data_IF_626213074111
#
_entry.id   IF_626213074111
#
_cell.length_a   1.000
_cell.length_b   1.000
_cell.length_c   1.000
_cell.angle_alpha   90.00
_cell.angle_beta   90.00
_cell.angle_gamma   90.00
#
_symmetry.space_group_name_H-M   'P 1'
#
loop_
_entity.id
_entity.type
_entity.pdbx_description
1 polymer ?
#
# COMPACT_ATOMS: atom_id res chain seq x y z
N UNK A 1 -16.09 27.64 13.68
CA UNK A 1 -15.07 27.70 12.32
C UNK A 1 -14.60 26.77 12.08
N UNK A 2 -14.75 26.11 10.36
CA UNK A 2 -14.39 25.04 10.12
C UNK A 2 -12.75 25.27 10.47
N UNK A 3 -12.49 24.33 10.98
CA UNK A 3 -10.39 23.88 10.73
C UNK A 3 -9.64 23.73 9.14
N UNK A 4 -9.15 24.77 8.82
CA UNK A 4 -8.88 24.80 7.56
C UNK A 4 -7.83 23.27 7.33
N UNK A 5 -8.79 22.06 5.99
CA UNK A 5 -8.16 21.14 5.57
C UNK A 5 -6.93 21.23 4.22
N UNK A 6 -6.18 20.47 4.28
CA UNK A 6 -5.38 20.27 3.21
C UNK A 6 -5.78 18.59 2.75
N UNK A 7 -5.54 18.93 1.39
CA UNK A 7 -5.19 17.33 0.59
C UNK A 7 -3.91 17.40 -0.21
N UNK A 8 -3.46 16.31 -0.30
CA UNK A 8 -2.36 15.99 -1.01
C UNK A 8 -1.94 14.56 -1.50
N UNK A 9 -1.71 14.48 -2.74
CA UNK A 9 -2.19 13.13 -3.48
C UNK A 9 -1.20 12.80 -4.33
N UNK A 10 -0.37 11.49 -4.88
CA UNK A 10 0.39 11.63 -6.06
C UNK A 10 -0.09 12.18 -7.62
N UNK A 11 1.49 13.05 -7.70
CA UNK A 11 1.14 13.81 -8.63
C UNK A 11 0.76 13.50 -9.93
N UNK A 12 0.93 12.11 -10.26
CA UNK A 12 0.50 11.67 -11.53
C UNK A 12 -0.15 10.29 -11.27
N UNK A 13 -0.89 9.75 -12.14
CA UNK A 13 -1.46 8.20 -12.13
C UNK A 13 -1.53 8.00 -13.53
N UNK A 14 -1.16 7.00 -13.95
CA UNK A 14 -1.38 6.07 -15.39
C UNK A 14 -2.07 4.81 -15.26
N UNK A 15 -3.43 4.49 -15.73
CA UNK A 15 -3.71 3.09 -15.56
C UNK A 15 -3.91 2.75 -17.08
N UNK A 16 -3.90 0.97 -17.02
CA UNK A 16 -4.14 0.63 -18.47
C UNK A 16 -3.45 -0.69 -18.26
N UNK A 17 -3.98 -1.49 -19.46
CA UNK A 17 -3.36 -2.83 -19.61
C UNK A 17 -2.25 -3.08 -20.17
N UNK A 18 -0.91 -3.49 -19.91
CA UNK A 18 0.17 -2.98 -20.13
C UNK A 18 1.08 -2.33 -19.70
N UNK A 19 0.06 -0.93 -19.29
CA UNK A 19 1.06 0.56 -18.89
C UNK A 19 2.45 0.00 -17.90
N UNK A 20 2.87 -0.98 -17.68
CA UNK A 20 3.94 -0.86 -16.56
C UNK A 20 5.20 -1.57 -18.12
N UNK A 21 4.65 -2.15 -19.19
CA UNK A 21 5.66 -2.51 -19.93
C UNK A 21 6.00 -1.51 -21.10
N UNK A 22 5.72 0.17 -20.47
CA UNK A 22 6.03 0.90 -21.00
C UNK A 22 6.94 2.12 -20.30
N UNK A 23 7.53 1.42 -19.04
CA UNK A 23 8.45 1.84 -17.90
C UNK A 23 9.55 2.69 -18.62
N UNK A 24 10.24 2.45 -19.71
CA UNK A 24 11.08 3.37 -20.44
C UNK A 24 10.32 5.05 -20.53
N UNK A 25 9.08 5.26 -21.22
CA UNK A 25 8.45 6.14 -21.36
C UNK A 25 8.43 6.95 -20.44
N UNK A 26 7.76 6.24 -19.20
CA UNK A 26 7.24 6.97 -18.03
C UNK A 26 8.01 7.63 -17.36
N UNK A 27 9.62 6.88 -17.07
CA UNK A 27 11.26 7.36 -16.51
C UNK A 27 11.44 8.59 -17.61
N UNK A 28 11.22 8.20 -18.50
CA UNK A 28 11.77 9.53 -19.65
C UNK A 28 11.31 10.90 -19.54
N UNK A 29 9.92 10.78 -19.07
CA UNK A 29 8.46 11.97 -18.76
C UNK A 29 9.38 12.66 -17.41
N UNK A 30 10.30 11.62 -16.47
CA UNK A 30 10.71 12.52 -15.52
C UNK A 30 12.19 12.58 -14.83
N UNK A 31 13.00 12.74 -16.64
CA UNK A 31 14.42 12.64 -16.95
C UNK A 31 15.22 11.83 -16.26
N UNK A 32 14.75 10.15 -15.52
CA UNK A 32 15.15 9.48 -15.42
C UNK A 32 16.06 8.52 -16.22
N UNK A 33 16.98 8.30 -16.03
CA UNK A 33 18.20 7.14 -17.00
C UNK A 33 18.91 6.24 -16.73
N UNK A 34 19.12 6.02 -15.13
CA UNK A 34 19.53 5.25 -14.51
C UNK A 34 18.66 4.76 -12.46
N UNK A 35 17.33 4.20 -12.67
CA UNK A 35 16.56 3.92 -11.69
C UNK A 35 17.21 2.72 -11.30
N UNK A 36 17.11 2.38 -10.00
CA UNK A 36 17.28 1.10 -9.16
C UNK A 36 15.49 0.94 -9.18
N UNK A 37 15.20 -0.44 -9.57
CA UNK A 37 13.99 -1.19 -9.26
C UNK A 37 14.48 -1.83 -7.87
N UNK A 38 13.54 -1.61 -7.33
CA UNK A 38 12.60 -2.55 -5.76
C UNK A 38 11.72 -3.59 -6.25
N UNK A 39 12.19 -4.83 -5.79
CA UNK A 39 11.01 -5.33 -5.82
C UNK A 39 11.22 -6.95 -4.97
N UNK A 40 10.78 -7.73 -5.29
CA UNK A 40 11.18 -9.52 -4.73
C UNK A 40 11.50 -10.57 -5.47
N UNK A 41 11.85 -11.37 -4.73
CA UNK A 41 12.08 -12.59 -5.62
C UNK A 41 10.92 -13.41 -6.28
N UNK A 42 9.44 -13.38 -5.59
CA UNK A 42 8.43 -13.99 -6.29
C UNK A 42 8.20 -12.79 -7.71
N UNK A 43 8.01 -11.82 -7.72
CA UNK A 43 7.81 -10.94 -8.98
C UNK A 43 8.93 -11.55 -9.99
N UNK A 44 9.84 -11.49 -9.45
CA UNK A 44 10.84 -12.03 -11.05
C UNK A 44 10.66 -13.00 -10.94
N UNK A 45 10.59 -14.53 -9.92
CA UNK A 45 10.21 -15.80 -10.94
C UNK A 45 9.07 -16.24 -11.25
N UNK A 46 7.95 -15.27 -11.13
CA UNK A 46 6.93 -15.01 -12.06
C UNK A 46 6.94 -14.24 -13.54
N UNK A 47 8.07 -13.75 -13.61
CA UNK A 47 8.05 -13.22 -14.92
C UNK A 47 7.75 -11.71 -15.00
N UNK A 48 6.94 -10.78 -14.03
CA UNK A 48 6.68 -9.92 -13.93
C UNK A 48 6.75 -9.03 -14.06
N UNK A 49 8.36 -8.92 -13.55
CA UNK A 49 9.03 -7.30 -13.99
C UNK A 49 9.39 -7.60 -15.75
N UNK A 50 9.36 -8.51 -16.41
CA UNK A 50 9.97 -8.80 -17.32
C UNK A 50 9.70 -7.52 -18.49
N UNK A 51 8.42 -7.37 -19.09
CA UNK A 51 8.01 -6.75 -19.97
C UNK A 51 8.43 -5.09 -19.65
N UNK A 52 8.24 -4.72 -18.42
CA UNK A 52 9.20 -3.52 -17.86
C UNK A 52 10.62 -3.48 -17.69
N UNK A 53 11.58 -4.49 -17.78
CA UNK A 53 12.41 -4.67 -17.80
C UNK A 53 12.91 -4.57 -19.23
N UNK A 54 12.45 -5.25 -20.20
CA UNK A 54 12.81 -5.37 -21.55
C UNK A 54 12.29 -3.86 -22.09
N UNK A 55 11.38 -3.22 -21.66
CA UNK A 55 11.79 -1.78 -21.99
C UNK A 55 12.24 -1.17 -21.80
N UNK A 56 12.91 -1.03 -20.72
CA UNK A 56 14.09 0.02 -19.76
C UNK A 56 15.94 -0.66 -21.14
N UNK A 57 15.53 -2.02 -21.18
CA UNK A 57 16.60 -2.26 -21.85
C UNK A 57 16.50 -2.00 -23.54
N UNK A 58 15.73 -1.86 -24.67
CA UNK A 58 15.25 -1.43 -25.89
C UNK A 58 15.21 0.20 -25.59
N UNK A 59 15.20 0.73 -24.54
CA UNK A 59 15.66 2.38 -24.74
C UNK A 59 16.99 2.45 -24.13
N UNK A 60 17.58 2.04 -24.38
CA UNK A 60 18.99 1.76 -23.40
C UNK A 60 19.17 2.26 -21.93
N UNK A 61 18.24 2.58 -21.29
CA UNK A 61 18.16 2.67 -20.05
C UNK A 61 18.69 1.53 -19.15
N UNK A 62 20.09 2.16 -18.31
CA UNK A 62 20.83 1.42 -17.57
C UNK A 62 20.00 1.37 -16.18
N UNK A 63 19.78 0.45 -15.78
CA UNK A 63 18.83 0.15 -14.54
C UNK A 63 19.91 -1.29 -13.77
N UNK A 64 19.59 -1.18 -12.83
CA UNK A 64 19.63 -2.42 -11.63
C UNK A 64 18.66 -2.71 -10.98
N UNK A 65 18.55 -3.89 -10.02
CA UNK A 65 17.24 -4.38 -9.24
C UNK A 65 17.45 -5.00 -8.24
N UNK A 66 17.13 -4.48 -7.29
CA UNK A 66 17.05 -4.78 -5.70
C UNK A 66 16.11 -6.12 -5.36
N UNK A 67 16.12 -7.32 -5.21
CA UNK A 67 15.11 -8.34 -5.25
C UNK A 67 14.95 -9.18 -4.03
N UNK A 68 15.82 -8.22 -3.09
CA UNK A 68 15.98 -8.94 -1.11
C UNK A 68 14.49 -8.74 -0.74
N UNK A 69 13.26 -7.52 -1.28
CA UNK A 69 12.40 -7.36 -0.73
C UNK A 69 11.77 -8.65 0.28
N UNK A 70 11.67 -8.52 1.76
CA UNK A 70 10.50 -9.74 2.38
C UNK A 70 9.19 -8.86 2.68
N UNK A 71 8.32 -9.69 2.93
CA UNK A 71 7.47 -8.68 3.51
C UNK A 71 7.56 -8.44 5.11
N UNK A 72 7.24 -7.43 5.48
CA UNK A 72 7.34 -6.30 6.84
C UNK A 72 8.64 -5.98 6.80
N UNK A 73 9.22 -5.53 5.90
CA UNK A 73 10.61 -5.40 5.30
C UNK A 73 11.19 -4.78 6.12
N UNK A 74 12.55 -5.18 7.01
CA UNK A 74 13.71 -4.92 8.13
C UNK A 74 13.98 -3.82 7.59
N UNK A 75 14.70 -2.74 8.84
CA UNK A 75 15.55 -1.56 8.15
C UNK A 75 16.78 -1.63 7.36
N UNK A 76 17.30 -2.86 7.62
CA UNK A 76 18.48 -3.04 6.83
C UNK A 76 18.52 -3.18 5.64
N UNK A 77 17.07 -4.01 5.32
CA UNK A 77 16.97 -3.75 3.48
C UNK A 77 16.86 -2.64 2.73
N UNK A 78 15.91 -1.60 3.31
CA UNK A 78 16.12 0.04 2.98
C UNK A 78 17.67 0.05 3.47
N UNK A 79 18.64 0.47 3.65
CA UNK A 79 19.91 0.30 3.84
C UNK A 79 20.77 -0.30 2.95
N UNK A 80 20.45 -1.56 2.31
CA UNK A 80 21.12 -2.24 1.58
C UNK A 80 20.47 -1.48 -0.01
N UNK A 81 19.37 -1.49 0.08
CA UNK A 81 18.73 -0.84 -1.20
C UNK A 81 19.29 0.56 -1.64
N UNK A 82 19.38 1.20 -0.74
CA UNK A 82 19.69 2.52 -0.72
C UNK A 82 21.65 2.77 -0.76
N UNK A 83 22.21 1.61 -0.47
CA UNK A 83 23.26 1.86 -0.57
C UNK A 83 23.76 0.97 -2.07
N UNK A 84 23.11 0.29 -2.88
CA UNK A 84 22.95 0.16 -4.30
C UNK A 84 22.42 0.92 -5.24
N UNK A 85 21.49 1.58 -4.93
CA UNK A 85 21.59 3.17 -5.18
C UNK A 85 22.54 3.66 -5.64
N UNK A 86 22.94 4.22 -4.47
CA UNK A 86 23.86 5.08 -4.27
C UNK A 86 25.73 4.56 -5.41
N UNK A 87 25.20 3.25 -5.04
CA UNK A 87 26.92 2.76 -5.62
C UNK A 87 26.80 3.36 -7.30
N UNK A 88 25.23 2.63 -7.72
CA UNK A 88 25.35 2.71 -9.20
C UNK A 88 24.89 3.77 -9.67
N UNK A 89 24.63 4.76 -8.83
CA UNK A 89 24.27 6.42 -8.99
C UNK A 89 23.38 7.18 -9.46
N UNK A 90 22.06 5.92 -8.96
CA UNK A 90 20.43 6.08 -9.34
C UNK A 90 20.26 7.34 -8.92
N UNK A 91 19.30 7.88 -10.59
CA UNK A 91 18.79 8.61 -10.74
C UNK A 91 17.21 9.25 -10.59
N UNK A 92 16.74 7.96 -10.14
CA UNK A 92 15.20 7.74 -10.10
C UNK A 92 15.20 6.08 -9.69
N UNK A 93 13.83 5.86 -8.28
CA UNK A 93 13.69 5.01 -7.96
C UNK A 93 12.78 4.12 -8.37
N UNK A 94 12.19 2.89 -9.05
CA UNK A 94 10.59 2.09 -9.17
C UNK A 94 10.80 1.65 -7.92
N UNK A 95 9.66 1.37 -7.17
CA UNK A 95 9.11 0.37 -6.53
C UNK A 95 7.73 -0.44 -7.57
N UNK A 96 7.98 -1.77 -7.49
CA UNK A 96 7.69 -2.68 -8.63
C UNK A 96 7.48 -4.35 -7.57
N UNK A 97 5.92 -3.71 -7.67
CA UNK A 97 5.47 -5.08 -6.14
C UNK A 97 4.53 -4.77 -5.52
N UNK A 98 4.86 -5.59 -4.18
CA UNK A 98 3.32 -5.69 -3.20
C UNK A 98 3.95 -4.23 -2.55
N UNK A 99 3.30 -3.33 -1.27
CA UNK A 99 3.29 -2.95 -0.29
C UNK A 99 5.04 -2.39 0.35
N UNK A 100 5.36 -3.71 0.01
CA UNK A 100 6.93 -3.89 1.10
C UNK A 100 7.81 -3.38 0.58
N UNK A 101 8.10 -3.92 -0.90
CA UNK A 101 8.96 -3.39 -2.18
C UNK A 101 8.85 -1.81 -2.25
N UNK A 102 7.11 -1.07 -2.43
CA UNK A 102 7.32 0.64 -2.99
C UNK A 102 7.52 1.32 -1.18
N UNK A 103 7.10 0.57 0.29
CA UNK A 103 7.37 0.87 1.24
C UNK A 103 9.14 1.25 1.67
N UNK A 104 9.89 0.26 0.94
CA UNK A 104 11.85 0.08 0.49
C UNK A 104 11.84 1.40 -0.36
N UNK A 105 11.46 1.16 -1.54
CA UNK A 105 11.29 2.15 -2.67
C UNK A 105 11.31 3.65 -2.03
N UNK A 106 10.35 4.04 -1.35
CA UNK A 106 9.81 5.55 -1.05
C UNK A 106 11.08 6.13 -0.18
N UNK A 107 11.42 4.79 0.62
CA UNK A 107 12.78 5.26 2.20
C UNK A 107 14.32 5.34 0.77
N UNK A 108 14.13 4.53 -0.15
CA UNK A 108 15.62 4.26 -1.18
C UNK A 108 15.27 5.83 -1.57
N UNK A 109 14.24 6.28 -1.96
CA UNK A 109 14.40 7.70 -2.54
C UNK A 109 14.57 8.95 -2.04
N UNK A 110 14.48 8.77 -0.72
CA UNK A 110 15.16 9.88 0.26
C UNK A 110 16.78 9.38 0.60
N UNK A 111 16.67 8.00 0.92
CA UNK A 111 18.26 8.26 1.35
C UNK A 111 19.45 8.21 0.18
N UNK A 112 18.87 7.72 -0.89
CA UNK A 112 20.21 8.01 -2.24
C UNK A 112 20.15 9.11 -2.65
N UNK A 113 18.94 10.59 -1.79
CA UNK A 113 19.32 11.29 -2.36
C UNK A 113 20.48 12.03 -2.41
N UNK A 114 21.22 12.87 -3.68
CA UNK A 114 22.28 13.35 -3.34
C UNK A 114 22.26 14.64 -2.02
N UNK A 115 22.98 14.82 -1.25
CA UNK A 115 23.49 15.38 0.05
C UNK A 115 22.34 14.75 0.99
N UNK A 116 21.72 13.53 1.18
CA UNK A 116 20.74 13.08 2.06
C UNK A 116 22.30 13.11 2.98
N UNK A 117 21.61 13.22 4.34
CA UNK A 117 22.38 13.20 5.80
C UNK A 117 21.34 12.51 6.83
N UNK A 118 20.20 12.90 6.71
CA UNK A 118 19.85 12.40 7.72
C UNK A 118 19.02 10.79 7.87
N UNK A 119 19.51 10.01 9.04
CA UNK A 119 19.59 8.85 9.23
C UNK A 119 18.25 8.22 8.93
N UNK A 120 17.85 7.34 8.67
CA UNK A 120 16.70 6.33 9.03
C UNK A 120 15.95 6.32 9.91
N UNK A 121 16.57 6.37 11.35
CA UNK A 121 15.89 6.20 12.92
C UNK A 121 15.93 7.73 13.11
N UNK A 122 16.21 8.83 12.24
CA UNK A 122 15.17 10.23 12.44
C UNK A 122 14.20 10.26 11.60
N UNK A 123 13.63 9.39 10.72
CA UNK A 123 12.63 9.93 10.08
C UNK A 123 11.43 9.13 10.11
N UNK A 124 11.33 8.46 11.14
CA UNK A 124 10.14 7.61 11.73
C UNK A 124 9.44 8.25 12.77
N UNK A 125 7.80 8.24 12.12
CA UNK A 125 6.96 9.30 12.89
C UNK A 125 6.81 10.12 11.88
N UNK A 126 5.87 10.89 12.28
CA UNK A 126 4.60 11.98 10.94
C UNK A 126 5.86 13.47 11.15
N UNK A 127 5.94 13.61 9.89
CA UNK A 127 6.67 14.91 10.14
C UNK A 127 8.11 15.19 10.23
N UNK A 128 8.95 13.76 10.31
CA UNK A 128 10.05 14.14 10.84
C UNK A 128 11.25 13.62 9.16
N UNK A 129 10.61 13.50 8.37
CA UNK A 129 11.32 13.42 6.84
C UNK A 129 11.50 14.97 6.32
N UNK A 130 13.26 15.60 6.64
CA UNK A 130 13.91 16.64 6.10
C UNK A 130 14.32 16.39 4.41
N UNK A 131 14.91 15.21 4.28
CA UNK A 131 15.20 15.11 2.95
C UNK A 131 14.95 15.36 1.85
N UNK A 132 15.27 15.89 0.56
CA UNK A 132 15.01 15.58 -0.35
C UNK A 132 15.05 14.22 -1.24
N UNK A 133 14.03 14.18 -1.82
CA UNK A 133 13.98 12.46 -2.70
C UNK A 133 14.56 12.95 -4.10
N UNK A 134 15.03 11.55 -4.82
CA UNK A 134 14.99 11.12 -6.16
C UNK A 134 13.27 10.84 -6.52
N UNK A 135 13.43 10.92 -8.09
CA UNK A 135 12.37 10.55 -8.72
C UNK A 135 11.42 9.23 -8.09
N UNK A 136 10.46 8.98 -8.04
CA UNK A 136 9.80 8.28 -7.58
C UNK A 136 8.89 7.67 -8.40
N UNK A 137 8.69 6.50 -8.88
CA UNK A 137 7.48 5.72 -9.75
C UNK A 137 7.24 4.05 -8.82
N UNK A 138 6.00 4.06 -9.07
CA UNK A 138 5.42 2.99 -7.55
C UNK A 138 4.80 2.55 -8.96
N UNK A 139 4.62 1.01 -9.38
CA UNK A 139 4.41 -0.14 -10.16
C UNK A 139 3.63 -1.25 -9.16
N UNK A 140 2.51 -1.03 -8.54
CA UNK A 140 1.94 -2.22 -8.01
C UNK A 140 1.28 -3.50 -8.70
N UNK A 141 1.96 -4.84 -8.18
CA UNK A 141 1.65 -5.69 -8.02
C UNK A 141 0.36 -6.38 -7.45
N UNK A 142 0.23 -5.90 -6.40
CA UNK A 142 -0.92 -6.19 -5.65
C UNK A 142 -2.04 -5.35 -5.65
N UNK A 143 -3.22 -5.43 -5.84
CA UNK A 143 -5.08 -5.31 -5.26
C UNK A 143 -5.24 -4.93 -4.24
N UNK A 144 -4.44 -3.83 -3.10
CA UNK A 144 -4.56 -4.09 -1.70
C UNK A 144 -4.08 -2.49 -1.19
N UNK A 145 -2.65 -2.26 -1.06
CA UNK A 145 -2.23 -1.66 0.27
C UNK A 145 -2.18 -0.03 -0.38
N UNK A 146 -2.48 -0.42 -1.50
CA UNK A 146 -2.78 1.55 -1.86
C UNK A 146 -1.61 1.98 -1.77
N UNK A 147 -0.39 1.52 -1.32
CA UNK A 147 1.35 2.02 -1.11
C UNK A 147 1.69 2.76 -2.07
N UNK A 148 1.18 2.38 -3.22
CA UNK A 148 1.56 3.55 -4.55
C UNK A 148 1.26 4.83 -4.64
N UNK A 149 0.12 5.12 -3.83
CA UNK A 149 -0.53 6.18 -3.59
C UNK A 149 -0.62 7.03 -2.02
N UNK A 150 0.26 6.89 -1.44
CA UNK A 150 -0.22 7.17 -0.02
C UNK A 150 1.82 7.37 0.24
N UNK A 151 1.36 8.68 1.75
CA UNK A 151 2.69 9.49 2.15
C UNK A 151 2.94 8.36 3.18
N UNK A 152 3.12 7.05 2.86
CA UNK A 152 3.15 6.43 4.02
C UNK A 152 4.56 5.03 4.07
N UNK A 153 5.14 4.68 4.51
CA UNK A 153 6.24 3.45 4.51
C UNK A 153 5.95 2.72 5.97
N UNK A 154 6.24 1.75 5.79
CA UNK A 154 6.08 0.99 7.24
C UNK A 154 7.14 0.07 6.91
N UNK A 155 7.85 -0.17 8.04
CA UNK A 155 9.40 -0.96 8.34
C UNK A 155 9.07 -1.99 10.10
N UNK A 156 10.02 -2.67 9.58
CA UNK A 156 10.56 -3.61 11.11
C UNK A 156 11.42 -3.26 11.36
N UNK A 157 11.15 -2.54 12.50
CA UNK A 157 12.83 -2.22 13.59
C UNK A 157 13.46 -3.21 13.96
N UNK A 158 12.24 -3.56 14.69
CA UNK A 158 13.06 -4.88 15.72
C UNK A 158 11.74 -6.00 15.44
N UNK A 159 12.46 -7.11 15.86
CA UNK A 159 11.20 -8.60 16.12
C UNK A 159 10.26 -8.15 16.41
N UNK A 160 8.74 -7.92 15.15
CA UNK A 160 7.43 -7.64 16.00
C UNK A 160 7.16 -6.43 16.00
N UNK A 161 8.19 -5.47 16.10
CA UNK A 161 8.21 -4.13 15.94
C UNK A 161 7.85 -3.46 14.68
N UNK A 162 7.00 -2.91 14.46
CA UNK A 162 6.31 -2.21 12.64
C UNK A 162 6.69 -0.79 13.16
N UNK A 163 7.58 0.28 12.47
CA UNK A 163 7.30 1.79 12.66
C UNK A 163 7.29 2.14 11.25
N UNK A 164 6.21 3.11 11.53
CA UNK A 164 6.12 3.93 10.20
C UNK A 164 6.75 5.56 10.28
N UNK A 165 7.18 5.70 8.67
CA UNK A 165 7.57 7.19 7.99
C UNK A 165 6.47 7.68 7.76
N UNK A 166 5.85 8.74 7.53
CA UNK A 166 4.46 9.25 7.31
C UNK A 166 5.43 11.03 6.98
N UNK A 167 5.15 11.05 5.73
CA UNK A 167 5.69 12.66 4.69
C UNK A 167 5.10 12.68 3.87
N UNK A 168 4.76 13.70 3.11
CA UNK A 168 4.60 13.94 1.90
C UNK A 168 5.34 13.65 0.73
N UNK A 169 7.15 14.07 1.32
CA UNK A 169 7.79 13.41 0.27
C UNK A 169 7.90 12.05 0.00
N UNK A 170 7.15 11.17 0.66
CA UNK A 170 7.10 9.91 0.36
C UNK A 170 5.90 9.53 -1.06
N UNK A 171 5.49 10.64 -1.44
CA UNK A 171 3.96 10.74 -2.26
C UNK A 171 4.68 10.26 -3.54
N UNK A 172 4.75 9.53 -4.63
CA UNK A 172 5.58 9.33 -6.02
C UNK A 172 4.89 10.12 -6.82
N UNK A 173 5.91 10.60 -7.70
CA UNK A 173 5.34 11.23 -9.05
C UNK A 173 4.51 10.89 -9.93
N UNK A 174 5.32 9.24 -9.95
CA UNK A 174 4.08 8.79 -10.73
C UNK A 174 3.73 7.36 -10.52
N UNK A 175 2.07 7.21 -9.90
CA UNK A 175 1.81 5.64 -10.12
C UNK A 175 1.07 4.89 -11.20
N UNK A 176 1.52 3.54 -11.43
CA UNK A 176 1.34 2.91 -12.87
C UNK A 176 0.67 1.92 -12.63
N UNK A 177 -1.02 1.54 -12.99
CA UNK A 177 -1.34 0.68 -12.57
C UNK A 177 -1.93 -0.13 -13.72
N UNK A 178 -1.31 -1.02 -13.77
CA UNK A 178 -1.60 -2.44 -14.88
C UNK A 178 -2.10 -3.68 -14.26
N UNK A 179 -3.46 -3.54 -14.90
CA UNK A 179 -4.04 -4.49 -14.45
C UNK A 179 -3.74 -6.04 -14.73
N UNK A 180 -2.61 -6.52 -15.43
CA UNK A 180 -2.52 -7.47 -15.88
C UNK A 180 -1.34 -7.84 -15.06
N UNK A 181 -0.95 -6.88 -14.18
CA UNK A 181 0.28 -7.47 -13.13
C UNK A 181 -0.51 -7.90 -11.96
N UNK A 182 -1.52 -7.71 -11.80
CA UNK A 182 -3.17 -7.90 -10.25
C UNK A 182 -3.41 -9.41 -10.82
N UNK A 183 -3.47 -9.88 -11.68
CA UNK A 183 -4.41 -11.38 -12.35
C UNK A 183 -3.76 -12.46 -12.05
N UNK A 184 -2.10 -12.61 -11.62
CA UNK A 184 -1.55 -14.21 -11.53
C UNK A 184 -1.72 -14.33 -9.87
N UNK A 185 -2.45 -13.51 -9.08
CA UNK A 185 -2.10 -13.50 -7.87
C UNK A 185 -2.30 -14.66 -7.02
N UNK A 186 -1.41 -15.21 -5.93
CA UNK A 186 -1.14 -16.68 -5.50
C UNK A 186 -2.55 -16.66 -5.44
N UNK A 187 -3.29 -17.88 -4.67
CA UNK A 187 -4.43 -17.89 -3.96
C UNK A 187 -4.70 -17.69 -2.60
N UNK A 188 -3.93 -17.20 -1.84
CA UNK A 188 -3.97 -16.35 -0.77
C UNK A 188 -4.79 -15.17 -1.11
N UNK A 189 -5.99 -14.90 -0.01
CA UNK A 189 -6.71 -14.18 0.12
C UNK A 189 -6.03 -12.94 0.06
N UNK A 190 -6.14 -12.36 -1.64
CA UNK A 190 -5.33 -10.69 -1.38
C UNK A 190 -5.97 -9.64 -0.72
N UNK A 191 -5.22 -8.50 0.04
CA UNK A 191 -5.77 -7.76 0.76
C UNK A 191 -7.08 -6.79 0.34
N UNK A 192 -6.95 -6.70 -0.90
CA UNK A 192 -8.05 -5.75 -1.01
C UNK A 192 -9.50 -6.95 -1.24
N UNK A 193 -9.46 -8.25 -1.04
CA UNK A 193 -10.49 -8.81 -0.70
C UNK A 193 -10.34 -8.87 0.44
N UNK A 194 -9.89 -9.35 1.01
CA UNK A 194 -10.17 -9.43 3.13
C UNK A 194 -10.46 -8.17 3.28
N UNK A 195 -9.92 -6.57 2.92
CA UNK A 195 -10.84 -5.52 3.62
C UNK A 195 -12.65 -5.50 2.54
N UNK A 196 -12.58 -5.90 1.69
CA UNK A 196 -14.11 -6.26 0.62
C UNK A 196 -15.04 -6.98 1.87
N UNK A 197 -14.37 -8.54 2.11
CA UNK A 197 -15.33 -9.13 3.36
C UNK A 197 -14.88 -8.81 4.22
N UNK A 198 -13.85 -7.40 5.16
CA UNK A 198 -14.06 -7.20 6.71
C UNK A 198 -15.11 -5.75 6.89
N UNK A 199 -15.20 -5.26 5.83
CA UNK A 199 -15.15 -3.69 5.72
C UNK A 199 -17.04 -3.29 5.86
N UNK A 200 -18.18 -4.43 5.57
CA UNK A 200 -19.22 -4.07 5.83
C UNK A 200 -19.62 -4.58 7.17
N UNK A 201 -18.87 -5.37 8.07
CA UNK A 201 -19.07 -5.94 9.69
C UNK A 201 -18.18 -4.32 10.22
N UNK A 202 -17.28 -4.06 9.93
CA UNK A 202 -16.72 -3.22 10.67
C UNK A 202 -17.37 -2.07 10.53
N UNK A 203 -18.18 -1.34 9.56
CA UNK A 203 -18.64 -0.30 9.19
C UNK A 203 -20.28 -0.79 10.44
N UNK A 204 -20.82 -1.60 10.15
CA UNK A 204 -22.17 -1.97 11.07
C UNK A 204 -21.41 -1.89 12.42
N UNK A 205 -20.01 -2.35 12.56
CA UNK A 205 -20.01 -2.52 14.28
C UNK A 205 -19.90 -0.56 14.61
N UNK A 206 -19.11 0.08 13.81
CA UNK A 206 -18.89 0.99 14.34
C UNK A 206 -20.13 2.15 13.70
N UNK A 207 -21.96 1.98 13.42
CA UNK A 207 -22.35 2.35 13.09
C UNK A 207 -23.33 2.81 14.24
N UNK A 208 -22.76 2.61 15.36
CA UNK A 208 -23.62 2.59 16.99
C UNK A 208 -22.76 3.80 17.53
N UNK A 209 -22.17 4.25 17.22
CA UNK A 209 -21.16 5.37 17.64
C UNK A 209 -21.81 6.51 16.66
N UNK A 210 -22.14 7.48 17.86
CA UNK A 210 -22.32 8.97 16.89
C UNK A 210 -21.21 9.89 15.92
N UNK A 211 -19.97 9.74 16.35
CA UNK A 211 -18.72 10.08 15.51
C UNK A 211 -19.02 9.57 13.95
N UNK A 212 -19.37 8.05 14.45
CA UNK A 212 -19.09 7.24 12.60
C UNK A 212 -20.32 7.59 11.40
N UNK A 213 -20.86 7.62 12.78
CA UNK A 213 -22.79 7.78 11.91
C UNK A 213 -22.70 9.06 11.34
N UNK A 214 -21.73 10.07 12.23
CA UNK A 214 -21.93 11.47 11.36
C UNK A 214 -21.21 11.31 10.08
N UNK A 215 -20.38 10.86 10.61
CA UNK A 215 -18.89 10.72 9.20
C UNK A 215 -19.56 9.79 7.98
N UNK A 216 -20.40 9.04 8.04
CA UNK A 216 -21.32 7.78 7.08
C UNK A 216 -21.99 8.70 6.59
N UNK A 217 -22.97 9.68 7.22
CA UNK A 217 -23.93 10.70 6.59
C UNK A 217 -23.00 11.59 5.60
N UNK A 218 -21.79 11.91 5.70
CA UNK A 218 -21.09 13.15 4.56
C UNK A 218 -21.00 12.58 3.90
N UNK A 219 -19.88 10.99 3.72
CA UNK A 219 -19.69 10.28 2.94
C UNK A 219 -21.11 9.90 1.85
N UNK A 220 -21.97 9.20 2.50
CA UNK A 220 -23.27 8.53 2.01
C UNK A 220 -23.36 9.35 0.35
N UNK A 221 -24.19 10.47 0.67
CA UNK A 221 -24.23 11.42 -0.78
C UNK A 221 -23.50 11.30 -1.61
N UNK A 222 -22.00 11.01 -1.81
CA UNK A 222 -20.65 11.37 -3.02
C UNK A 222 -20.74 9.53 -2.72
N UNK A 223 -20.87 8.47 -2.27
CA UNK A 223 -20.34 6.92 -2.45
C UNK A 223 -21.55 6.51 -3.29
N UNK A 224 -22.89 6.34 -2.29
CA UNK A 224 -23.58 5.90 -2.70
C UNK A 224 -25.14 6.68 -3.40
N UNK A 225 -24.76 7.84 -3.63
CA UNK A 225 -25.75 9.13 -4.24
C UNK A 225 -27.20 8.71 -2.99
N UNK A 226 -27.29 8.39 -2.07
CA UNK A 226 -28.57 7.65 -1.21
C UNK A 226 -28.02 8.26 0.21
N UNK A 227 -29.33 8.22 1.08
CA UNK A 227 -28.78 8.59 2.66
C UNK A 227 -28.54 7.26 3.13
N UNK A 228 -28.36 8.19 4.71
CA UNK A 228 -27.36 6.81 5.56
C UNK A 228 -27.72 5.54 6.11
N UNK A 229 -28.78 5.65 6.12
CA UNK A 229 -28.74 3.73 5.92
C UNK A 229 -28.33 2.60 5.17
N UNK A 230 -28.28 3.34 3.57
CA UNK A 230 -27.93 2.65 2.59
C UNK A 230 -26.49 2.87 2.18
N UNK A 231 -25.38 3.60 3.49
CA UNK A 231 -24.07 3.59 3.76
C UNK A 231 -23.61 2.15 3.47
N UNK A 232 -23.99 1.29 5.05
CA UNK A 232 -23.38 0.28 5.48
C UNK A 232 -24.08 -0.79 4.36
N UNK A 233 -24.80 -0.83 4.01
CA UNK A 233 -26.29 -1.59 3.04
C UNK A 233 -25.21 -1.43 1.62
N UNK A 234 -25.21 -0.31 1.40
CA UNK A 234 -24.42 -0.16 0.09
C UNK A 234 -23.26 -1.43 -0.25
N UNK A 235 -22.13 -0.94 0.95
CA UNK A 235 -20.61 -1.83 1.01
C UNK A 235 -21.30 -3.59 1.06
N UNK A 236 -22.16 -3.37 1.95
CA UNK A 236 -22.49 -5.05 2.07
C UNK A 236 -22.91 -5.75 0.69
N UNK A 237 -23.64 -5.04 0.00
CA UNK A 237 -24.23 -5.70 -1.35
C UNK A 237 -23.13 -5.04 -2.47
N UNK A 238 -22.37 -4.64 -2.10
CA UNK A 238 -21.43 -4.33 -3.65
C UNK A 238 -20.55 -5.41 -4.24
N UNK A 239 -19.89 -6.30 -3.03
CA UNK A 239 -19.14 -7.30 -3.56
C UNK A 239 -19.61 -8.50 -4.20
N UNK A 240 -20.89 -8.63 -3.99
CA UNK A 240 -21.89 -9.09 -4.40
C UNK A 240 -22.22 -8.81 -6.12
N UNK A 241 -22.43 -7.21 -6.12
CA UNK A 241 -22.62 -7.02 -7.31
C UNK A 241 -21.55 -6.87 -8.26
N UNK A 242 -20.08 -7.17 -7.73
CA UNK A 242 -19.09 -7.09 -8.13
C UNK A 242 -18.66 -8.69 -8.44
N UNK A 243 -19.31 -9.45 -8.01
CA UNK A 243 -19.05 -10.90 -8.71
C UNK A 243 -17.74 -11.32 -7.43
N UNK A 244 -17.44 -10.62 -6.28
CA UNK A 244 -16.50 -11.05 -5.13
C UNK A 244 -17.14 -12.00 -4.29
N UNK A 245 -16.56 -12.76 -4.20
CA UNK A 245 -16.78 -13.79 -2.88
C UNK A 245 -17.72 -12.70 -1.41
N UNK A 246 -18.46 -12.78 -0.32
CA UNK A 246 -19.43 -12.29 0.24
C UNK A 246 -18.84 -12.90 1.29
N UNK A 247 -18.48 -14.27 2.06
CA UNK A 247 -17.89 -14.79 3.08
C UNK A 247 -16.53 -15.25 3.59
N UNK A 248 -16.05 -15.44 4.59
CA UNK A 248 -14.85 -15.60 4.38
C UNK A 248 -14.65 -17.27 4.23
N UNK A 249 -15.80 -17.96 4.57
CA UNK A 249 -15.65 -19.29 3.91
C UNK A 249 -15.55 -19.47 2.78
N UNK A 250 -15.92 -19.02 1.46
CA UNK A 250 -15.46 -18.59 0.57
C UNK A 250 -13.83 -18.51 -0.21
N UNK A 251 -13.68 -17.98 0.97
CA UNK A 251 -11.83 -18.18 0.46
C UNK A 251 -11.00 -18.87 2.06
N UNK A 252 -12.00 -19.71 2.04
CA UNK A 252 -11.14 -20.55 2.77
C UNK A 252 -10.88 -20.48 4.69
N UNK A 253 -11.70 -19.98 4.78
CA UNK A 253 -11.49 -19.29 6.45
C UNK A 253 -12.35 -20.23 7.49
N UNK A 254 -12.37 -20.99 8.06
CA UNK A 254 -12.80 -21.61 9.42
C UNK A 254 -13.22 -21.03 10.35
N UNK A 255 -14.25 -21.55 11.14
CA UNK A 255 -14.94 -21.22 12.41
C UNK A 255 -13.50 -21.14 13.35
N UNK A 256 -13.22 -22.06 13.27
CA UNK A 256 -11.78 -22.58 14.23
C UNK A 256 -10.35 -21.18 13.99
N UNK A 257 -10.43 -20.28 13.23
CA UNK A 257 -9.77 -19.73 12.64
C UNK A 257 -9.55 -18.60 13.43
N UNK A 258 -11.22 -17.81 13.69
CA UNK A 258 -11.23 -16.58 14.39
C UNK A 258 -10.74 -16.31 15.61
N UNK A 259 -10.73 -17.23 16.55
CA UNK A 259 -10.05 -16.76 17.75
C UNK A 259 -8.55 -16.30 17.55
N UNK A 260 -7.91 -16.86 16.90
CA UNK A 260 -6.85 -16.62 16.17
C UNK A 260 -6.68 -15.27 15.24
N UNK A 261 -7.70 -14.91 14.06
CA UNK A 261 -7.44 -13.83 13.45
C UNK A 261 -7.86 -12.77 14.41
N UNK A 262 -9.08 -13.12 14.98
CA UNK A 262 -9.18 -11.41 16.30
C UNK A 262 -8.16 -11.42 16.97
N UNK A 263 -7.46 -12.60 17.40
CA UNK A 263 -6.09 -11.94 18.55
C UNK A 263 -5.30 -11.01 18.02
N UNK A 264 -4.90 -11.68 16.67
CA UNK A 264 -3.55 -11.18 15.55
C UNK A 264 -4.22 -9.96 14.93
N UNK A 265 -5.67 -9.37 15.55
CA UNK A 265 -6.20 -8.11 14.58
C UNK A 265 -6.03 -6.99 16.13
N UNK A 266 -6.18 -7.52 17.48
CA UNK A 266 -6.01 -6.68 18.45
C UNK A 266 -4.23 -6.57 18.91
N UNK A 267 -3.39 -7.28 17.87
CA UNK A 267 -1.49 -6.54 18.03
C UNK A 267 -1.90 -5.14 16.79
N UNK A 268 -2.66 -4.89 16.04
CA UNK A 268 -2.86 -3.50 15.53
C UNK A 268 -2.73 -2.27 16.42
N UNK A 269 -2.57 -2.39 17.69
CA UNK A 269 -1.84 -1.28 18.95
C UNK A 269 -1.81 0.38 18.20
N UNK A 270 -1.05 0.28 16.43
CA UNK A 270 -1.23 1.90 16.32
C UNK A 270 -2.39 2.39 15.78
N UNK A 271 -3.46 0.78 15.09
CA UNK A 271 -4.48 1.72 14.27
C UNK A 271 -5.46 1.86 15.07
N UNK A 272 -5.81 0.24 15.97
CA UNK A 272 -7.13 0.65 16.69
C UNK A 272 -7.64 1.77 17.45
N UNK A 273 -6.44 2.50 18.04
CA UNK A 273 -6.83 3.76 18.49
C UNK A 273 -7.81 4.88 17.59
N UNK A 274 -7.27 4.17 16.37
CA UNK A 274 -7.71 5.62 15.20
C UNK A 274 -9.27 5.06 15.35
N UNK A 275 -10.06 3.98 15.60
CA UNK A 275 -10.96 3.59 15.14
C UNK A 275 -12.22 4.33 15.83
N UNK A 276 -13.67 4.81 15.54
CA UNK A 276 -14.37 5.69 16.28
C UNK A 276 -14.96 4.95 17.42
N UNK A 277 -14.77 3.97 17.50
CA UNK A 277 -15.49 3.10 18.41
C UNK A 277 -14.38 2.17 19.33
N UNK A 278 -14.07 1.69 20.28
CA UNK A 278 -13.01 1.10 20.87
C UNK A 278 -13.67 -0.19 20.73
N UNK A 279 -12.50 -1.21 20.27
CA UNK A 279 -12.86 -2.76 19.92
C UNK A 279 -12.26 -3.46 20.74
N UNK A 280 -12.60 -3.96 21.68
CA UNK A 280 -12.17 -5.47 22.44
C UNK A 280 -12.00 -6.65 21.67
N UNK A 281 -11.66 -7.71 22.31
CA UNK A 281 -10.90 -8.99 21.70
C UNK A 281 -12.33 -9.71 20.89
N UNK A 282 -13.44 -9.87 22.26
CA UNK A 282 -14.89 -10.09 22.15
C UNK A 282 -15.30 -9.64 21.08
N UNK A 283 -15.41 -7.97 20.56
CA UNK A 283 -15.64 -7.31 19.31
C UNK A 283 -15.41 -7.92 18.12
N UNK A 284 -13.72 -7.82 17.79
CA UNK A 284 -13.44 -8.00 16.92
C UNK A 284 -13.03 -9.77 16.39
N UNK A 285 -14.03 -11.06 17.66
CA UNK A 285 -14.83 -11.88 17.06
C UNK A 285 -15.99 -12.48 16.98
N UNK A 286 -17.10 -11.09 17.26
CA UNK A 286 -18.29 -10.62 16.85
C UNK A 286 -18.07 -10.56 15.03
N UNK A 287 -17.12 -9.70 15.13
CA UNK A 287 -16.88 -8.87 13.91
C UNK A 287 -16.69 -10.19 12.63
N UNK A 288 -15.57 -10.77 12.89
CA UNK A 288 -15.43 -12.12 12.17
C UNK A 288 -15.81 -13.21 12.22
N UNK A 289 -16.54 -12.90 13.13
CA UNK A 289 -17.68 -14.42 12.92
C UNK A 289 -18.97 -13.70 11.69
N UNK A 290 -19.71 -12.70 12.29
CA UNK A 290 -20.48 -12.03 11.38
C UNK A 290 -19.76 -12.05 10.02
N UNK A 291 -18.50 -12.12 9.42
CA UNK A 291 -18.27 -12.12 8.42
C UNK A 291 -18.02 -13.79 7.96
N UNK A 292 -18.18 -14.71 8.55
CA UNK A 292 -18.11 -16.12 8.07
C UNK A 292 -19.70 -16.86 7.11
#
# INVERSE_FOLDING_TARGET
MSSPWGFTATRALTAGLGSASRLAEHLSGLGVQRPLIVTDRGVLAAGILDGAAESLRRSQVAFEVYDETVADPPADQVHAAAGQARAMRADGVVGFGGGSSMDIAKLVALLASPGCTQPLDDMFGVGNVRAARLPLVQVPTTAGTGSEVTPIAIITTAPGTKQGVVSPQLLPDLAVLDGELTASLPPHVPHGLSNSLMLPHVLDFNARSEQATSLYAELAPIVCSRQLGAFVDHFACLPAELGLPTTLREVGVAEADIGSLAANAMLQTRLLPNNPREVHLDDAERIYRAAL
#
